data_IF_881681112443
#
_entry.id   IF_881681112443
#
_cell.length_a   1.000
_cell.length_b   1.000
_cell.length_c   1.000
_cell.angle_alpha   90.00
_cell.angle_beta   90.00
_cell.angle_gamma   90.00
#
_symmetry.space_group_name_H-M   'P 1'
#
loop_
_entity.id
_entity.type
_entity.pdbx_description
1 polymer ?
#
# COMPACT_ATOMS: atom_id res chain seq x y z
N UNK A 1 7.44 -12.53 24.78
CA UNK A 1 7.59 -12.05 23.49
C UNK A 1 7.17 -13.53 22.11
N UNK A 2 7.00 -14.15 22.66
CA UNK A 2 6.06 -15.45 21.94
C UNK A 2 4.93 -14.85 21.72
N UNK A 3 4.17 -14.67 22.42
CA UNK A 3 2.53 -14.42 22.03
C UNK A 3 2.36 -13.05 21.16
N UNK A 4 3.47 -12.16 20.82
CA UNK A 4 3.37 -11.10 19.92
C UNK A 4 3.73 -11.42 18.48
N UNK A 5 4.43 -12.57 18.24
CA UNK A 5 4.62 -12.86 17.30
C UNK A 5 3.83 -14.12 16.89
N UNK A 6 3.22 -14.68 17.29
CA UNK A 6 2.15 -15.52 16.92
C UNK A 6 0.64 -14.78 16.70
N UNK A 7 1.10 -13.12 16.47
CA UNK A 7 -0.30 -12.40 16.55
C UNK A 7 -0.46 -11.62 14.90
N UNK A 8 0.90 -11.84 14.68
CA UNK A 8 1.83 -10.91 13.26
C UNK A 8 1.57 -11.59 12.29
N UNK A 9 0.91 -10.83 11.43
CA UNK A 9 0.64 -11.54 9.89
C UNK A 9 1.85 -11.83 8.95
N UNK A 10 1.46 -12.46 7.90
CA UNK A 10 3.12 -12.39 7.03
C UNK A 10 4.09 -11.38 6.62
N UNK A 11 4.89 -11.32 6.85
CA UNK A 11 6.25 -10.49 6.71
C UNK A 11 6.68 -10.29 4.91
N UNK A 12 6.48 -9.34 4.42
CA UNK A 12 6.96 -9.62 2.99
C UNK A 12 8.15 -8.86 2.72
N UNK A 13 9.25 -9.07 3.68
CA UNK A 13 10.65 -9.11 3.91
C UNK A 13 11.22 -10.25 4.12
N UNK A 14 10.29 -11.40 4.76
CA UNK A 14 10.75 -12.35 4.94
C UNK A 14 9.86 -13.76 4.43
N UNK A 15 9.41 -13.75 3.32
CA UNK A 15 8.62 -14.38 2.48
C UNK A 15 8.20 -16.10 2.95
N UNK A 16 7.64 -16.65 3.33
CA UNK A 16 7.16 -18.12 3.49
C UNK A 16 6.61 -18.92 2.65
N UNK A 17 6.83 -20.09 2.56
CA UNK A 17 5.45 -21.10 1.69
C UNK A 17 3.93 -20.63 2.45
N UNK A 18 2.51 -20.66 1.47
CA UNK A 18 1.40 -20.34 2.32
C UNK A 18 1.44 -18.48 2.69
N UNK A 19 2.13 -17.68 2.67
CA UNK A 19 2.06 -16.37 2.90
C UNK A 19 0.77 -15.59 2.68
N UNK A 20 0.87 -15.84 0.54
CA UNK A 20 -0.04 -15.19 -0.21
C UNK A 20 -1.88 -15.96 0.75
N UNK A 21 -1.76 -17.39 0.39
CA UNK A 21 -3.16 -18.20 1.01
C UNK A 21 -3.82 -17.14 2.45
N UNK A 22 -2.84 -17.03 3.38
CA UNK A 22 -2.73 -16.52 4.58
C UNK A 22 -3.21 -15.10 4.01
N UNK A 23 -3.01 -13.74 3.74
CA UNK A 23 -3.11 -12.48 3.44
C UNK A 23 -4.43 -12.63 2.79
N UNK A 24 -4.77 -13.29 2.06
CA UNK A 24 -6.00 -13.47 0.77
C UNK A 24 -7.07 -14.00 2.04
N UNK A 25 -6.84 -15.38 2.51
CA UNK A 25 -7.80 -15.14 3.22
C UNK A 25 -8.32 -14.62 4.63
N UNK A 26 -7.44 -14.13 4.92
CA UNK A 26 -7.30 -12.54 6.27
C UNK A 26 -8.35 -11.17 5.49
N UNK A 27 -7.85 -11.11 3.98
CA UNK A 27 -8.61 -9.78 3.61
C UNK A 27 -10.72 -10.38 3.52
N UNK A 28 -10.61 -11.32 2.50
CA UNK A 28 -11.75 -11.83 2.40
C UNK A 28 -12.85 -12.12 3.07
N UNK A 29 -11.87 -12.01 5.25
CA UNK A 29 -13.04 -12.03 6.33
C UNK A 29 -13.41 -10.62 6.78
N UNK A 30 -13.04 -9.53 6.06
CA UNK A 30 -13.34 -8.62 6.51
C UNK A 30 -14.09 -7.24 5.81
N UNK A 31 -15.25 -6.84 6.50
CA UNK A 31 -16.21 -5.89 5.46
C UNK A 31 -15.40 -4.83 5.96
N UNK A 32 -14.39 -4.71 6.80
CA UNK A 32 -13.64 -2.89 7.38
C UNK A 32 -12.97 -2.29 5.46
N UNK A 33 -12.75 -1.52 5.65
CA UNK A 33 -12.17 -0.59 4.33
C UNK A 33 -10.75 -1.40 4.26
N UNK A 34 -10.49 -1.57 2.85
CA UNK A 34 -9.04 -2.01 2.65
C UNK A 34 -7.82 -1.20 2.93
N UNK A 35 -7.89 -0.17 3.19
CA UNK A 35 -7.03 0.45 3.98
C UNK A 35 -6.54 0.39 5.47
N UNK A 36 -7.77 0.53 6.00
CA UNK A 36 -8.13 0.08 7.52
C UNK A 36 -7.36 -1.59 7.77
N UNK A 37 -7.92 -2.08 6.47
CA UNK A 37 -7.35 -4.06 6.73
C UNK A 37 -6.18 -3.71 6.80
N UNK A 38 -5.46 -2.78 5.96
CA UNK A 38 -3.92 -3.12 5.73
C UNK A 38 -3.15 -2.52 6.98
N UNK A 39 -3.57 -1.82 7.80
CA UNK A 39 -2.79 -1.12 9.09
C UNK A 39 -2.88 -2.24 10.16
N UNK A 40 -3.49 -3.13 10.11
CA UNK A 40 -3.59 -4.64 11.10
C UNK A 40 -2.60 -5.38 10.61
N UNK A 41 -1.95 -5.36 11.85
CA UNK A 41 -0.17 -6.05 12.20
C UNK A 41 -0.50 -7.54 12.26
N UNK A 42 -1.74 -7.90 12.14
CA UNK A 42 -1.96 -9.20 12.14
C UNK A 42 -2.38 -9.73 10.80
N UNK A 43 -2.75 -8.71 9.57
CA UNK A 43 -3.05 -8.96 8.43
C UNK A 43 -1.69 -9.13 7.01
N UNK A 44 -1.29 -8.12 7.40
CA UNK A 44 0.41 -8.15 6.94
C UNK A 44 1.21 -7.23 7.90
N UNK A 45 2.49 -8.06 7.82
CA UNK A 45 3.22 -7.22 9.06
C UNK A 45 3.89 -5.94 7.89
N UNK A 46 4.23 -4.52 8.66
CA UNK A 46 5.39 -3.68 8.23
C UNK A 46 4.72 -2.81 7.66
N UNK A 47 3.13 -3.04 7.10
CA UNK A 47 2.05 -2.30 6.34
C UNK A 47 1.72 -1.06 7.43
N UNK A 48 2.73 0.47 6.83
CA UNK A 48 2.26 1.47 7.98
C UNK A 48 0.89 2.48 6.76
N UNK A 49 0.82 3.78 7.18
CA UNK A 49 0.55 4.92 7.02
C UNK A 49 0.84 5.40 4.87
N UNK A 50 2.21 5.10 4.80
CA UNK A 50 2.84 5.27 3.57
C UNK A 50 2.21 4.33 2.46
N UNK A 51 2.20 3.37 3.02
CA UNK A 51 2.22 1.76 2.34
C UNK A 51 0.85 1.62 2.01
N UNK A 52 0.28 1.47 2.85
CA UNK A 52 -1.23 1.74 2.61
C UNK A 52 -1.92 2.19 1.29
N UNK A 53 -1.23 3.46 1.43
CA UNK A 53 -2.15 4.65 0.45
C UNK A 53 -1.39 4.44 -0.46
N UNK A 54 -0.15 4.01 -0.94
CA UNK A 54 0.35 3.58 -2.14
C UNK A 54 -0.13 2.12 -2.47
N UNK A 55 0.10 1.52 -2.18
CA UNK A 55 -0.12 0.04 -2.44
C UNK A 55 -1.74 -0.03 -2.80
N UNK A 56 -2.50 0.79 -2.27
CA UNK A 56 -4.37 0.95 -3.06
C UNK A 56 -3.94 1.73 -3.91
N UNK A 57 -3.30 2.94 -4.54
CA UNK A 57 -2.81 3.42 -5.68
C UNK A 57 -2.25 2.86 -6.91
N UNK A 58 -1.71 1.83 -6.53
CA UNK A 58 -0.45 0.91 -7.61
C UNK A 58 -1.02 -0.04 -7.52
N UNK A 59 -2.58 -0.76 -6.89
CA UNK A 59 -3.57 -1.72 -7.20
C UNK A 59 -4.55 -1.21 -7.95
N UNK A 60 -4.78 0.37 -8.21
CA UNK A 60 -5.79 0.69 -8.53
C UNK A 60 -7.12 0.86 -7.58
N UNK A 61 -7.11 0.22 -6.80
CA UNK A 61 -7.76 0.20 -5.64
C UNK A 61 -8.42 1.31 -4.26
N UNK A 62 -9.87 1.76 -4.88
CA UNK A 62 -10.16 2.47 -4.03
C UNK A 62 -9.68 2.23 -1.92
N UNK A 63 -9.35 3.33 -1.48
CA UNK A 63 -9.11 2.49 -0.26
C UNK A 63 -10.27 2.51 0.40
N UNK A 64 -11.37 3.31 0.88
CA UNK A 64 -12.51 2.69 1.11
C UNK A 64 -13.28 1.26 0.75
N UNK A 65 -13.04 0.79 -0.14
CA UNK A 65 -13.90 -0.73 -0.27
C UNK A 65 -13.24 -1.43 0.45
N UNK A 66 -14.33 -2.35 0.89
CA UNK A 66 -14.38 -3.30 1.74
C UNK A 66 -13.37 -4.45 1.26
N UNK A 67 -12.37 -4.69 2.37
CA UNK A 67 -11.39 -5.67 2.21
C UNK A 67 -11.71 -7.04 1.56
N UNK A 68 -13.12 -7.59 1.76
CA UNK A 68 -13.61 -8.80 1.30
C UNK A 68 -14.12 -8.70 -0.87
N UNK A 69 -14.38 -7.22 -0.81
CA UNK A 69 -14.83 -7.10 -2.03
C UNK A 69 -13.60 -6.96 -3.28
N UNK A 70 -12.18 -6.73 -2.21
CA UNK A 70 -11.07 -6.62 -3.17
C UNK A 70 -10.82 -8.47 -4.25
N UNK A 71 -10.59 -7.75 -5.32
CA UNK A 71 -10.57 -9.44 -6.12
C UNK A 71 -9.01 -10.20 -6.34
N UNK A 72 -8.82 -11.48 -6.00
CA UNK A 72 -7.86 -11.87 -5.68
C UNK A 72 -6.52 -11.37 -6.42
N UNK A 73 -7.21 -11.15 -8.08
CA UNK A 73 -5.62 -10.52 -8.39
C UNK A 73 -5.26 -9.72 -7.92
N UNK A 74 -6.14 -8.94 -7.62
CA UNK A 74 -5.93 -7.07 -6.91
C UNK A 74 -5.28 -7.56 -5.18
N UNK A 75 -5.64 -8.63 -4.79
CA UNK A 75 -4.63 -9.37 -3.28
C UNK A 75 -3.52 -9.51 -3.56
N UNK A 76 -3.42 -10.52 -4.82
CA UNK A 76 -2.44 -11.05 -5.10
C UNK A 76 -1.57 -9.82 -5.62
N UNK A 77 -1.55 -8.90 -6.24
CA UNK A 77 -0.57 -7.49 -7.05
C UNK A 77 -0.40 -6.94 -5.53
N UNK A 78 -1.20 -6.19 -4.46
CA UNK A 78 -1.15 -6.03 -3.07
C UNK A 78 0.33 -6.22 -2.42
N UNK A 79 0.27 -7.89 -2.07
CA UNK A 79 1.06 -8.47 -1.79
C UNK A 79 2.41 -8.74 -2.58
N UNK A 80 2.82 -9.14 -3.96
CA UNK A 80 3.46 -8.27 -4.66
C UNK A 80 4.41 -6.78 -4.85
N UNK A 81 3.59 -5.83 -4.45
CA UNK A 81 4.20 -4.82 -4.29
C UNK A 81 4.40 -4.39 -2.72
N UNK A 82 4.08 -5.20 -1.95
CA UNK A 82 4.35 -5.19 -0.68
C UNK A 82 6.27 -5.92 -0.62
N UNK A 83 6.12 -7.19 -1.19
CA UNK A 83 7.59 -7.84 -1.30
C UNK A 83 8.28 -6.98 -2.11
N UNK A 84 8.61 -6.10 -2.76
CA UNK A 84 8.84 -5.66 -4.05
C UNK A 84 9.40 -4.17 -2.89
N UNK A 85 8.77 -3.92 -3.13
CA UNK A 85 8.68 -2.01 -2.96
C UNK A 85 9.24 -2.08 -1.17
N UNK A 86 9.08 -2.40 0.17
CA UNK A 86 9.24 -2.61 0.99
C UNK A 86 10.69 -2.69 1.41
N UNK A 87 11.11 -3.76 0.72
CA UNK A 87 12.23 -4.72 -0.14
C UNK A 87 13.87 -3.33 -0.56
N UNK A 88 13.07 -2.37 -1.41
CA UNK A 88 13.67 -1.40 -1.68
C UNK A 88 13.50 -0.41 -0.84
N UNK A 89 12.65 -0.77 -0.31
CA UNK A 89 12.67 1.01 0.94
C UNK A 89 13.28 0.39 1.83
N UNK A 90 13.63 -0.91 2.88
CA UNK A 90 14.78 -1.35 3.66
C UNK A 90 15.94 -0.87 2.98
N UNK A 91 16.40 -1.72 1.34
CA UNK A 91 17.90 -1.14 1.14
C UNK A 91 18.23 0.26 1.17
N UNK A 92 17.14 1.09 0.87
CA UNK A 92 17.34 1.95 0.62
C UNK A 92 17.87 3.30 1.99
N UNK A 93 16.89 2.54 2.84
CA UNK A 93 16.70 3.12 4.21
C UNK A 93 15.69 4.49 4.49
N UNK A 94 14.66 4.52 3.19
CA UNK A 94 13.67 5.49 2.89
C UNK A 94 12.93 4.86 1.91
N UNK A 95 10.92 5.29 2.19
CA UNK A 95 9.85 4.47 1.35
C UNK A 95 10.50 5.40 -0.24
N UNK A 96 10.65 4.40 -1.24
CA UNK A 96 9.97 4.64 -2.16
C UNK A 96 9.37 3.88 -3.04
N UNK A 97 8.32 4.69 -3.50
CA UNK A 97 6.97 3.62 -4.26
C UNK A 97 7.00 4.20 -5.70
N UNK A 98 7.23 5.26 -5.63
CA UNK A 98 7.23 5.74 -7.37
C UNK A 98 8.49 5.14 -8.12
N UNK A 99 8.28 4.69 -9.49
CA UNK A 99 8.88 4.42 -10.97
C UNK A 99 9.60 5.58 -11.19
N UNK A 100 10.98 5.33 -10.94
CA UNK A 100 11.78 6.64 -11.42
C UNK A 100 11.60 7.58 -12.64
N UNK A 101 11.27 6.01 -13.37
CA UNK A 101 10.84 6.53 -14.44
C UNK A 101 9.86 7.39 -15.65
N UNK A 102 8.75 6.98 -14.32
CA UNK A 102 7.28 8.49 -14.16
C UNK A 102 7.81 9.49 -13.86
N UNK A 103 8.94 9.97 -13.36
CA UNK A 103 9.33 11.12 -13.23
C UNK A 103 10.75 11.73 -13.36
N UNK A 104 11.10 11.05 -14.35
CA UNK A 104 12.24 11.25 -15.20
C UNK A 104 14.12 11.06 -13.91
N UNK A 105 13.63 9.86 -13.05
CA UNK A 105 14.97 10.11 -12.48
C UNK A 105 15.50 8.19 -12.59
N UNK A 106 16.50 8.12 -13.03
CA UNK A 106 17.50 7.14 -13.24
C UNK A 106 17.14 5.51 -12.52
N UNK A 107 16.89 6.57 -10.98
CA UNK A 107 17.23 4.97 -10.08
C UNK A 107 16.46 5.97 -8.42
N UNK A 108 15.84 4.73 -7.87
CA UNK A 108 14.63 5.39 -6.52
C UNK A 108 15.56 6.03 -6.14
N UNK A 109 17.12 5.79 -5.76
CA UNK A 109 17.80 6.55 -5.06
C UNK A 109 17.99 8.03 -5.17
N UNK A 110 17.67 8.60 -6.14
CA UNK A 110 18.30 9.74 -7.02
C UNK A 110 16.45 10.49 -6.57
N UNK A 111 15.59 10.10 -6.57
CA UNK A 111 14.68 10.77 -6.23
C UNK A 111 14.58 11.89 -4.89
N UNK A 112 14.19 13.70 -5.11
CA UNK A 112 13.72 14.18 -3.76
C UNK A 112 12.97 14.15 -2.77
N UNK A 113 12.80 14.34 -1.60
CA UNK A 113 12.20 13.81 -0.84
C UNK A 113 10.33 13.84 -1.20
N UNK A 114 10.04 15.20 -2.33
CA UNK A 114 8.67 15.55 -2.78
C UNK A 114 8.17 14.36 -4.00
N UNK A 115 8.85 13.37 -4.68
CA UNK A 115 8.81 12.66 -5.78
C UNK A 115 9.03 11.09 -5.03
N UNK A 116 9.04 11.12 -4.20
CA UNK A 116 9.14 9.65 -3.94
C UNK A 116 7.96 8.53 -3.76
N UNK A 117 6.82 9.38 -4.07
CA UNK A 117 5.59 8.84 -3.79
C UNK A 117 4.54 9.66 -4.54
N UNK A 118 3.16 8.35 -4.56
CA UNK A 118 2.61 9.02 -5.49
C UNK A 118 1.25 9.81 -5.14
N UNK A 119 0.68 9.37 -3.97
CA UNK A 119 -0.78 9.96 -3.43
C UNK A 119 -0.28 10.31 -1.67
N UNK A 120 0.45 9.75 -1.23
CA UNK A 120 1.00 9.87 0.36
C UNK A 120 1.33 11.67 0.71
N UNK A 121 0.40 12.03 1.46
CA UNK A 121 0.63 13.61 1.92
C UNK A 121 0.96 14.74 0.44
N UNK A 122 0.11 14.10 -0.78
CA UNK A 122 -0.02 14.77 -2.12
C UNK A 122 -1.29 15.42 -2.27
N UNK A 123 -2.34 15.56 -1.41
CA UNK A 123 -3.70 15.85 -0.86
C UNK A 123 -4.05 17.56 -1.78
N UNK A 124 -4.57 17.68 -2.97
CA UNK A 124 -4.14 19.12 -3.80
C UNK A 124 -4.24 19.19 -5.17
N UNK A 125 -2.62 18.08 -5.22
CA UNK A 125 -1.60 18.22 -6.49
C UNK A 125 -2.53 17.46 -6.91
N UNK A 126 -1.51 17.52 -8.67
CA UNK A 126 -2.10 16.32 -9.37
C UNK A 126 -1.49 15.25 -9.22
N UNK A 127 -2.26 14.10 -9.94
CA UNK A 127 -1.98 12.27 -9.17
C UNK A 127 -0.68 12.74 -10.72
N UNK A 128 0.22 11.85 -10.51
CA UNK A 128 1.34 11.86 -11.12
C UNK A 128 0.78 10.92 -12.67
N UNK A 129 0.00 10.34 -12.62
CA UNK A 129 -0.62 9.38 -13.44
C UNK A 129 -1.81 10.41 -14.89
N UNK A 130 -2.86 10.63 -13.91
CA UNK A 130 -4.17 11.22 -14.77
C UNK A 130 -4.02 12.85 -14.47
N UNK A 131 -3.42 13.30 -14.08
CA UNK A 131 -3.35 15.09 -13.45
C UNK A 131 -4.41 15.09 -12.29
N UNK A 132 -5.59 14.24 -12.00
CA UNK A 132 -6.86 14.66 -11.18
C UNK A 132 -6.24 15.05 -9.58
N UNK A 133 -6.45 16.25 -9.05
CA UNK A 133 -6.27 16.22 -7.69
C UNK A 133 -6.06 15.19 -6.62
N UNK A 134 -5.31 14.60 -6.23
CA UNK A 134 -5.47 13.73 -5.28
C UNK A 134 -6.33 14.08 -3.91
N UNK A 135 -7.11 13.29 -3.54
CA UNK A 135 -8.45 13.39 -2.39
C UNK A 135 -7.55 13.17 -1.22
N UNK A 136 -7.70 13.70 0.07
CA UNK A 136 -7.64 13.10 1.42
C UNK A 136 -8.86 12.71 1.87
N UNK A 137 -9.19 11.57 2.90
CA UNK A 137 -10.11 11.91 4.57
C UNK A 137 -9.85 10.76 5.09
N UNK A 138 -10.24 11.05 6.65
CA UNK A 138 -9.76 10.31 7.76
C UNK A 138 -10.59 9.16 7.62
N UNK A 139 -9.85 7.69 7.71
CA UNK A 139 -10.75 6.49 7.89
C UNK A 139 -9.77 5.74 9.14
N UNK A 140 -10.47 5.58 9.99
CA UNK A 140 -10.60 4.77 10.91
C UNK A 140 -9.20 5.29 11.79
N UNK A 141 -9.33 6.97 11.89
CA UNK A 141 -8.59 7.63 12.86
C UNK A 141 -6.98 7.75 12.30
N UNK A 142 -6.95 7.49 11.40
CA UNK A 142 -5.30 7.85 10.05
C UNK A 142 -6.19 8.31 8.85
N UNK A 143 -5.48 9.43 8.27
CA UNK A 143 -5.90 9.96 7.08
C UNK A 143 -5.46 9.24 5.89
N UNK A 144 -5.76 8.80 4.60
CA UNK A 144 -5.90 8.21 3.69
C UNK A 144 -6.06 8.96 2.68
N UNK A 145 -4.83 9.01 1.33
CA UNK A 145 -4.89 9.73 -0.28
C UNK A 145 -5.70 8.38 -0.97
N UNK A 146 -5.70 9.34 -2.19
CA UNK A 146 -6.12 8.61 -3.23
C UNK A 146 -6.53 9.74 -4.24
N UNK A 147 -6.71 8.78 -5.77
CA UNK A 147 -6.63 9.52 -7.25
C UNK A 147 -7.90 8.98 -7.66
N UNK A 148 -9.09 9.79 -7.35
CA UNK A 148 -10.58 9.50 -7.72
C UNK A 148 -10.89 8.75 -9.30
N UNK A 149 -9.75 9.36 -10.02
CA UNK A 149 -9.66 8.81 -11.42
C UNK A 149 -8.76 7.30 -11.10
N UNK A 150 -7.52 7.62 -10.80
CA UNK A 150 -6.76 6.20 -10.96
C UNK A 150 -7.57 4.91 -9.76
N UNK A 151 -8.32 5.37 -8.90
CA UNK A 151 -8.99 4.36 -8.34
C UNK A 151 -10.31 4.67 -7.82
N UNK A 152 -11.01 4.05 -9.03
CA UNK A 152 -12.42 4.07 -8.77
C UNK A 152 -12.78 3.18 -7.33
N UNK A 153 -13.99 4.25 -7.44
CA UNK A 153 -14.94 3.18 -5.89
C UNK A 153 -15.40 2.06 -6.42
#
# INVERSE_FOLDING_TARGET
EEELRNRIGPDPLAVRKGDLDRVMSSLSRRSAPIAQVLLDQAVVAGIGNVYRAEFCFLAGIDPRRPAREVSENSAEELWELSMRLMKIGERIGRIVTVDPAEVGARKPGDLRKGNRLYVYKRAGQPCRRCETPILSAVLATRRVWWCPSCQPA
#
